data_IF_821537561100
#
_entry.id   IF_821537561100
#
_cell.length_a   1.000
_cell.length_b   1.000
_cell.length_c   1.000
_cell.angle_alpha   90.00
_cell.angle_beta   90.00
_cell.angle_gamma   90.00
#
_symmetry.space_group_name_H-M   'P 1'
#
loop_
_entity.id
_entity.type
_entity.pdbx_description
1 polymer ?
#
# COMPACT_ATOMS: atom_id res chain seq x y z
N UNK A 1 -15.32 5.63 4.82
CA UNK A 1 -14.43 6.33 3.85
C UNK A 1 -13.65 5.82 4.52
N UNK A 2 -12.21 4.94 3.53
CA UNK A 2 -10.82 5.24 3.92
C UNK A 2 -10.41 6.29 4.40
N UNK A 3 -9.57 5.80 5.85
CA UNK A 3 -8.54 7.21 6.69
C UNK A 3 -7.18 7.70 5.66
N UNK A 4 -6.86 6.56 4.63
CA UNK A 4 -5.26 6.85 4.26
C UNK A 4 -5.21 6.69 2.54
N UNK A 5 -4.78 7.20 1.58
CA UNK A 5 -4.59 7.11 0.26
C UNK A 5 -3.29 6.65 -0.41
N UNK A 6 -3.61 6.85 -2.07
CA UNK A 6 -2.19 6.29 -2.16
C UNK A 6 -0.98 7.34 -2.03
N UNK A 7 0.02 6.82 -1.90
CA UNK A 7 0.89 7.91 -2.26
C UNK A 7 1.94 8.24 -0.23
N UNK A 8 0.73 7.94 0.43
CA UNK A 8 0.75 8.22 2.04
C UNK A 8 1.84 6.92 2.73
N UNK A 9 2.80 7.61 3.56
CA UNK A 9 3.24 7.04 4.12
C UNK A 9 3.00 6.11 5.23
N UNK A 10 3.13 4.94 5.78
CA UNK A 10 2.61 4.78 6.93
C UNK A 10 3.40 3.81 7.86
N UNK A 11 3.29 3.58 9.25
CA UNK A 11 3.73 2.59 10.06
C UNK A 11 2.85 1.64 10.32
N UNK A 12 2.72 0.20 10.47
CA UNK A 12 2.41 -1.11 10.94
C UNK A 12 2.30 -0.46 12.27
N UNK A 13 1.13 -0.99 13.19
CA UNK A 13 0.98 -0.63 14.28
C UNK A 13 2.10 -1.61 15.68
N UNK A 14 1.61 -2.97 15.09
CA UNK A 14 1.84 -4.10 15.77
C UNK A 14 3.41 -4.41 15.29
N UNK A 15 3.62 -4.88 13.59
CA UNK A 15 5.07 -5.22 13.33
C UNK A 15 5.88 -3.42 13.34
N UNK A 16 7.23 -3.59 12.76
CA UNK A 16 7.59 -2.38 13.33
C UNK A 16 8.44 -2.60 11.44
N UNK A 17 7.23 -2.32 10.25
CA UNK A 17 7.81 -1.62 9.32
C UNK A 17 7.30 -0.41 8.61
N UNK A 18 7.27 0.25 7.89
CA UNK A 18 7.29 1.44 7.17
C UNK A 18 6.98 1.30 5.72
N UNK A 19 5.92 1.74 5.12
CA UNK A 19 6.14 1.82 3.85
C UNK A 19 4.90 2.62 3.58
N UNK A 20 4.49 2.89 1.89
CA UNK A 20 3.95 3.34 0.89
C UNK A 20 2.66 3.01 1.08
N UNK A 21 1.66 3.42 0.39
CA UNK A 21 -0.06 2.76 0.17
C UNK A 21 0.04 3.10 -1.02
N UNK A 22 -0.11 1.80 -1.81
CA UNK A 22 -0.08 1.87 -3.45
C UNK A 22 -1.81 1.55 -3.82
N UNK A 23 -2.62 0.93 -3.19
CA UNK A 23 -3.91 0.97 -3.58
C UNK A 23 -4.65 0.71 -1.91
N UNK A 24 -5.79 1.22 -2.27
CA UNK A 24 -6.81 1.00 -1.31
C UNK A 24 -7.84 0.10 -1.63
N UNK A 25 -8.50 -1.01 -1.13
CA UNK A 25 -9.28 -1.64 -1.19
C UNK A 25 -10.35 -1.27 -0.24
N UNK A 26 -11.88 -0.78 -0.70
CA UNK A 26 -12.93 -0.47 0.58
C UNK A 26 -13.24 -1.63 1.31
N UNK A 27 -13.26 -2.58 0.68
CA UNK A 27 -13.71 -3.99 1.81
C UNK A 27 -12.37 -5.48 1.64
N UNK A 28 -12.27 -6.19 2.06
CA UNK A 28 -11.77 -7.32 1.77
C UNK A 28 -12.02 -7.80 0.84
N UNK A 29 -10.60 -7.94 -0.42
CA UNK A 29 -10.46 -8.74 -1.59
C UNK A 29 -9.98 -10.19 -1.77
N UNK A 30 -9.32 -9.79 -0.85
CA UNK A 30 -8.42 -11.69 -0.96
C UNK A 30 -9.49 -12.64 -0.97
N UNK A 31 -8.77 -14.20 -0.45
CA UNK A 31 -9.52 -15.39 -0.34
C UNK A 31 -9.63 -15.43 1.12
N UNK A 32 -10.32 -16.44 1.63
CA UNK A 32 -10.88 -16.77 2.77
C UNK A 32 -9.99 -17.48 3.18
N UNK A 33 -9.09 -18.54 2.71
CA UNK A 33 -8.04 -18.84 3.12
C UNK A 33 -6.83 -18.23 3.53
N UNK A 34 -6.50 -17.39 2.70
CA UNK A 34 -5.45 -16.02 2.88
C UNK A 34 -5.70 -15.41 4.20
N UNK A 35 -7.33 -14.93 4.08
CA UNK A 35 -7.64 -14.30 5.50
C UNK A 35 -7.26 -15.28 6.81
N UNK A 36 -7.73 -16.50 6.75
CA UNK A 36 -7.32 -17.54 8.36
C UNK A 36 -5.93 -17.52 8.18
N UNK A 37 -5.06 -17.76 7.75
CA UNK A 37 -3.72 -17.96 7.87
C UNK A 37 -2.79 -16.68 7.96
N UNK A 38 -3.08 -15.78 7.23
CA UNK A 38 -2.28 -14.43 7.42
C UNK A 38 -3.19 -13.60 8.22
N UNK A 39 -4.11 -13.29 8.81
CA UNK A 39 -4.97 -12.20 9.34
C UNK A 39 -4.80 -12.35 10.60
N UNK A 40 -4.03 -12.69 11.55
CA UNK A 40 -4.41 -13.18 12.93
C UNK A 40 -5.06 -12.38 13.43
N UNK A 41 -4.89 -11.03 13.34
CA UNK A 41 -6.07 -10.72 14.49
C UNK A 41 -7.44 -10.56 14.27
N UNK A 42 -7.77 -11.47 12.63
CA UNK A 42 -9.40 -10.90 12.32
C UNK A 42 -9.54 -9.95 12.30
N UNK A 43 -9.09 -8.92 10.61
CA UNK A 43 -9.77 -8.03 11.12
C UNK A 43 -11.22 -7.91 10.58
N UNK A 44 -12.17 -7.04 10.24
CA UNK A 44 -13.03 -6.54 9.73
C UNK A 44 -13.28 -6.77 8.16
N UNK A 45 -13.97 -7.64 7.19
CA UNK A 45 -13.81 -7.78 5.78
C UNK A 45 -14.38 -7.04 5.08
N UNK A 46 -15.52 -5.89 5.84
CA UNK A 46 -16.35 -5.06 5.35
C UNK A 46 -15.88 -3.35 5.45
N UNK A 47 -14.26 -3.07 6.10
CA UNK A 47 -13.53 -2.30 6.21
C UNK A 47 -12.15 -2.41 5.19
N UNK A 48 -11.98 -0.79 5.04
CA UNK A 48 -10.93 -0.85 4.42
C UNK A 48 -9.79 -1.94 4.38
N UNK A 49 -9.08 -2.03 3.51
CA UNK A 49 -7.51 -2.71 3.27
C UNK A 49 -6.66 -2.12 2.87
N UNK A 50 -5.26 -2.56 2.56
CA UNK A 50 -4.93 -1.62 2.05
C UNK A 50 -3.78 -2.55 1.34
N UNK A 51 -2.85 -2.33 -0.16
CA UNK A 51 -1.77 -2.79 -0.46
C UNK A 51 -0.66 -1.98 -0.61
N UNK A 52 0.44 -2.65 0.55
CA UNK A 52 1.70 -1.50 0.86
C UNK A 52 2.63 -2.05 0.05
N UNK A 53 3.21 -0.91 -0.43
CA UNK A 53 5.07 -1.08 -0.84
C UNK A 53 6.07 -1.42 0.23
N UNK A 54 6.63 -1.93 0.90
CA UNK A 54 7.34 -2.55 2.35
C UNK A 54 8.68 -1.71 1.96
N UNK A 55 8.65 -0.89 2.95
CA UNK A 55 10.45 -0.68 2.88
C UNK A 55 11.96 -1.49 3.24
N UNK A 56 12.95 -1.38 2.69
CA UNK A 56 13.87 -2.28 2.33
C UNK A 56 13.18 -3.68 2.09
N UNK A 57 11.76 -3.79 1.61
CA UNK A 57 11.85 -5.03 1.41
C UNK A 57 11.36 -5.31 -0.39
N UNK A 58 11.38 -6.38 -1.03
CA UNK A 58 11.14 -6.42 -2.43
C UNK A 58 9.44 -7.21 -2.50
N UNK A 59 8.97 -7.20 -1.60
CA UNK A 59 7.16 -7.76 -1.69
C UNK A 59 6.55 -6.69 -0.96
N UNK A 60 5.29 -6.78 -1.78
CA UNK A 60 4.20 -5.85 -0.89
C UNK A 60 3.18 -6.75 0.08
N UNK A 61 2.79 -5.99 1.21
CA UNK A 61 1.79 -6.52 1.74
C UNK A 61 -0.06 -6.15 1.89
N UNK A 62 -0.64 -6.85 2.36
CA UNK A 62 -2.18 -6.48 2.27
C UNK A 62 -2.87 -6.73 4.00
N UNK A 63 -3.21 -5.17 4.22
CA UNK A 63 -3.26 -4.91 5.59
C UNK A 63 -4.73 -3.97 5.91
N UNK A 64 -5.42 -4.43 7.40
CA UNK A 64 -6.31 -3.63 7.56
C UNK A 64 -5.88 -2.00 8.02
N UNK A 65 -7.13 -1.45 8.20
CA UNK A 65 -6.95 -0.54 7.95
C UNK A 65 -6.37 0.44 9.54
N UNK A 66 -7.36 -0.52 10.93
CA UNK A 66 -6.29 -0.14 11.75
C UNK A 66 -5.60 -0.99 12.51
N UNK A 67 -4.77 -1.14 11.59
CA UNK A 67 -3.11 -1.80 11.84
C UNK A 67 -2.25 -0.86 11.33
N UNK A 68 -2.72 0.52 11.10
CA UNK A 68 -2.41 1.67 10.48
C UNK A 68 -2.17 2.36 10.99
N UNK A 69 -0.86 3.14 11.21
CA UNK A 69 -0.77 4.84 11.26
C UNK A 69 0.18 5.62 10.45
N UNK A 70 -0.13 6.46 10.31
CA UNK A 70 0.91 7.65 9.54
C UNK A 70 2.28 7.64 10.18
N UNK A 71 3.11 7.65 9.05
CA UNK A 71 4.47 7.95 9.64
C UNK A 71 4.72 9.01 9.47
N UNK A 72 5.30 9.68 10.54
CA UNK A 72 5.51 11.09 10.71
C UNK A 72 7.27 11.48 10.34
N UNK A 73 8.17 10.25 10.05
CA UNK A 73 9.45 11.11 9.61
C UNK A 73 9.77 11.51 8.57
N UNK A 74 8.40 11.53 7.34
CA UNK A 74 8.92 11.81 5.96
C UNK A 74 9.93 11.02 5.28
N UNK A 75 10.59 10.41 5.55
CA UNK A 75 11.58 9.91 5.18
C UNK A 75 11.29 8.68 3.90
N UNK A 76 12.21 8.60 2.73
CA UNK A 76 12.12 8.24 1.93
C UNK A 76 12.16 6.35 2.02
N UNK A 77 10.78 5.81 1.11
CA UNK A 77 10.29 4.31 0.94
C UNK A 77 11.67 3.82 -0.01
N UNK A 78 12.95 2.92 0.34
CA UNK A 78 13.09 1.92 -0.63
C UNK A 78 12.23 1.07 -0.85
N UNK A 79 12.23 0.87 -2.43
CA UNK A 79 11.14 -0.63 -2.77
C UNK A 79 11.56 -0.48 -4.13
N UNK A 80 11.47 -1.43 -4.92
CA UNK A 80 12.02 -1.99 -6.30
C UNK A 80 10.74 -1.47 -7.07
N UNK A 81 9.70 -1.32 -7.03
CA UNK A 81 8.25 -0.78 -7.47
C UNK A 81 8.22 0.29 -7.42
N UNK A 82 9.10 1.03 -6.30
CA UNK A 82 8.37 2.40 -5.95
C UNK A 82 9.01 3.13 -7.36
N UNK A 83 9.53 3.29 -7.88
CA UNK A 83 9.90 4.34 -9.19
C UNK A 83 9.34 4.08 -10.23
N UNK A 84 9.05 3.26 -10.01
CA UNK A 84 7.65 2.88 -11.32
C UNK A 84 6.21 3.45 -11.17
N UNK A 85 5.81 3.86 -10.04
CA UNK A 85 4.13 4.20 -9.41
C UNK A 85 4.55 5.69 -8.76
N UNK A 86 5.44 5.91 -8.23
CA UNK A 86 6.06 7.11 -7.42
C UNK A 86 7.06 8.45 -7.87
N UNK A 87 7.02 9.36 -7.75
CA UNK A 87 8.38 10.02 -7.47
C UNK A 87 8.64 10.69 -6.22
N UNK A 88 8.25 11.42 -6.38
CA UNK A 88 8.79 12.71 -5.10
C UNK A 88 7.76 12.82 -3.83
N UNK A 89 7.90 12.51 -2.37
CA UNK A 89 7.62 13.62 -1.68
C UNK A 89 7.10 14.76 -1.84
N UNK A 90 5.34 15.20 -1.69
CA UNK A 90 4.98 16.28 -1.64
C UNK A 90 4.34 16.43 -0.40
N UNK A 91 4.14 17.08 0.50
CA UNK A 91 3.29 17.40 1.75
C UNK A 91 3.03 16.35 2.12
N UNK A 92 4.02 15.73 2.63
CA UNK A 92 4.27 13.98 2.96
C UNK A 92 3.51 13.34 2.37
N UNK A 93 2.69 13.12 1.16
CA UNK A 93 2.67 12.19 -0.18
C UNK A 93 3.69 12.07 -1.30
N UNK A 94 3.82 10.85 -1.94
CA UNK A 94 4.38 10.60 -2.75
C UNK A 94 3.49 11.20 -3.86
N UNK A 95 3.68 11.30 -4.84
CA UNK A 95 3.19 12.10 -6.19
C UNK A 95 3.46 10.75 -7.28
N UNK A 96 2.08 10.62 -8.03
CA UNK A 96 1.90 9.43 -9.15
C UNK A 96 2.37 9.74 -9.93
N UNK A 97 2.90 8.97 -10.71
CA UNK A 97 4.06 8.43 -12.33
C UNK A 97 2.79 8.40 -13.10
N UNK A 98 3.13 8.25 -14.41
CA UNK A 98 2.16 8.51 -15.68
C UNK A 98 1.25 6.90 -15.64
N UNK A 99 1.95 6.15 -14.55
CA UNK A 99 1.26 4.78 -14.57
C UNK A 99 0.21 4.23 -13.49
N UNK A 100 -0.46 5.21 -13.39
CA UNK A 100 -2.10 5.73 -12.99
C UNK A 100 -3.09 5.80 -14.22
N UNK A 101 -4.15 4.75 -13.78
CA UNK A 101 -5.71 5.74 -13.92
C UNK A 101 -6.48 5.95 -13.08
N UNK A 102 -6.79 7.43 -13.01
CA UNK A 102 -7.30 7.81 -11.52
C UNK A 102 -6.57 7.42 -10.16
N UNK A 103 -7.03 6.35 -9.33
CA UNK A 103 -7.26 5.61 -8.33
C UNK A 103 -6.49 4.20 -8.72
N UNK A 104 -6.10 3.74 -9.81
CA UNK A 104 -5.52 2.38 -10.28
C UNK A 104 -4.37 2.66 -10.19
N UNK A 105 -3.36 1.53 -9.96
CA UNK A 105 -1.74 1.26 -10.34
C UNK A 105 -2.14 0.57 -12.00
N UNK A 106 -1.34 0.86 -12.90
CA UNK A 106 -1.20 0.25 -13.81
C UNK A 106 -0.42 -1.09 -13.88
N UNK A 107 -0.39 -2.33 -14.23
CA UNK A 107 -0.15 -3.13 -14.41
C UNK A 107 1.82 -2.98 -14.65
N UNK A 108 2.58 -3.63 -14.16
CA UNK A 108 4.02 -3.09 -15.05
C UNK A 108 4.42 -3.58 -16.63
N UNK A 109 3.40 -4.84 -16.71
CA UNK A 109 3.08 -5.75 -17.98
C UNK A 109 2.29 -5.14 -19.25
N UNK A 110 2.12 -3.93 -18.85
CA UNK A 110 1.12 -3.20 -19.52
C UNK A 110 1.96 -2.05 -20.79
N UNK A 111 3.51 -2.30 -20.35
CA UNK A 111 3.91 -1.58 -21.57
C UNK A 111 5.36 -2.63 -22.24
N UNK A 112 4.75 -3.88 -22.80
CA UNK A 112 5.87 -4.87 -23.38
C UNK A 112 5.41 -6.56 -23.85
N UNK A 113 3.95 -6.44 -24.65
CA UNK A 113 3.94 -7.25 -25.77
C UNK A 113 3.65 -6.08 -26.89
N UNK A 114 4.55 -6.22 -27.77
CA UNK A 114 5.15 -6.74 -28.93
C UNK A 114 5.68 -7.20 -29.70
#
# INVERSE_FOLDING_TARGET
MPKFKSGQIISHKLFDYRGVILKVDQTFLSTDEWYEQMAKSKPPKDKPWYHVLVHNKNHTTYVAERNLKLDDLQLDITHPLLPFYFTKIKNGVYQKTMNWEAEFPLPLNAFGEA
#
